data_IF_319981395450
#
_entry.id   IF_319981395450
#
_cell.length_a   1.000
_cell.length_b   1.000
_cell.length_c   1.000
_cell.angle_alpha   90.00
_cell.angle_beta   90.00
_cell.angle_gamma   90.00
#
_symmetry.space_group_name_H-M   'P 1'
#
loop_
_entity.id
_entity.type
_entity.pdbx_description
1 polymer ?
#
# COMPACT_ATOMS: atom_id res chain seq x y z
N UNK A 1 16.31 -2.57 20.42
CA UNK A 1 16.47 -1.33 19.62
C UNK A 1 16.23 -2.05 18.28
N UNK A 2 15.45 -2.66 17.33
CA UNK A 2 14.87 -3.06 16.13
C UNK A 2 13.70 -2.75 15.42
N UNK A 3 13.82 -1.66 15.35
CA UNK A 3 12.64 -0.92 14.40
C UNK A 3 12.98 -1.33 12.77
N UNK A 4 12.37 -2.70 12.64
CA UNK A 4 12.60 -2.63 10.86
C UNK A 4 11.40 -1.89 10.20
N UNK A 5 12.20 -0.93 9.60
CA UNK A 5 10.84 0.06 8.46
C UNK A 5 11.10 -0.99 7.61
N UNK A 6 10.23 -1.17 6.97
CA UNK A 6 9.29 -2.20 5.68
C UNK A 6 9.21 -0.84 4.73
N UNK A 7 10.44 -0.31 3.82
CA UNK A 7 9.74 0.49 2.65
C UNK A 7 9.41 -0.12 1.66
N UNK A 8 8.05 0.24 1.15
CA UNK A 8 7.22 -0.62 -0.09
C UNK A 8 7.69 0.59 -0.96
N UNK A 9 7.75 -0.02 -2.17
CA UNK A 9 7.68 1.14 -3.55
C UNK A 9 6.11 0.72 -3.83
N UNK A 10 6.00 1.23 -4.71
CA UNK A 10 4.59 1.39 -5.62
C UNK A 10 4.12 -0.04 -6.20
N UNK A 11 5.24 -0.23 -7.46
CA UNK A 11 5.55 -1.50 -7.92
C UNK A 11 5.49 -2.56 -6.90
N UNK A 12 6.10 -2.81 -5.76
CA UNK A 12 6.14 -3.62 -4.87
C UNK A 12 4.60 -4.11 -4.09
N UNK A 13 4.48 -3.29 -3.77
CA UNK A 13 2.83 -2.53 -3.49
C UNK A 13 1.53 -3.36 -4.41
N UNK A 14 1.52 -3.33 -5.81
CA UNK A 14 0.89 -3.81 -6.60
C UNK A 14 0.84 -5.33 -7.41
N UNK A 15 2.19 -5.62 -6.68
CA UNK A 15 2.73 -7.21 -7.08
C UNK A 15 1.75 -7.26 -6.18
N UNK A 16 1.91 -7.27 -4.82
CA UNK A 16 1.04 -7.81 -4.00
C UNK A 16 -0.29 -8.08 -4.15
N UNK A 17 -0.73 -6.92 -4.04
CA UNK A 17 -2.16 -6.65 -4.29
C UNK A 17 -2.90 -7.44 -5.16
N UNK A 18 -2.11 -7.81 -6.34
CA UNK A 18 -2.58 -8.24 -7.48
C UNK A 18 -3.05 -9.39 -7.95
N UNK A 19 -2.81 -10.26 -6.44
CA UNK A 19 -2.65 -11.61 -5.93
C UNK A 19 -4.36 -11.92 -6.18
N UNK A 20 -4.74 -11.06 -4.94
CA UNK A 20 -6.26 -11.02 -4.57
C UNK A 20 -7.28 -9.62 -4.93
N UNK A 21 -6.59 -8.95 -4.91
CA UNK A 21 -7.71 -7.25 -5.68
C UNK A 21 -7.48 -7.32 -7.12
N UNK A 22 -8.75 -6.83 -7.86
CA UNK A 22 -8.59 -6.62 -9.03
C UNK A 22 -8.94 -4.83 -8.91
N UNK A 23 -8.30 -4.25 -9.88
CA UNK A 23 -8.72 -2.41 -10.05
C UNK A 23 -7.80 -1.76 -8.52
N UNK A 24 -7.13 -1.67 -8.92
CA UNK A 24 -5.55 -1.50 -7.81
C UNK A 24 -5.30 -0.02 -8.22
N UNK A 25 -5.18 1.00 -7.25
CA UNK A 25 -4.84 2.19 -7.69
C UNK A 25 -4.14 2.60 -6.45
N UNK A 26 -2.70 3.16 -6.82
CA UNK A 26 -1.86 3.68 -5.87
C UNK A 26 -1.30 4.59 -6.07
N UNK A 27 -0.58 5.31 -4.93
CA UNK A 27 -0.05 6.63 -5.14
C UNK A 27 1.02 6.58 -3.87
N UNK A 28 2.07 6.80 -3.65
CA UNK A 28 2.72 7.63 -3.13
C UNK A 28 2.50 9.04 -3.13
N UNK A 29 2.51 9.02 -1.07
CA UNK A 29 1.76 10.34 -0.23
C UNK A 29 2.98 10.87 0.68
N UNK A 30 3.31 12.28 0.74
CA UNK A 30 3.88 12.30 1.67
C UNK A 30 2.89 13.49 2.79
N UNK A 31 3.73 13.97 3.49
CA UNK A 31 2.58 14.68 5.00
C UNK A 31 3.05 14.41 6.41
N UNK A 32 1.97 14.96 7.24
CA UNK A 32 2.16 14.71 8.49
C UNK A 32 1.39 13.60 8.95
N UNK A 33 2.09 12.85 9.52
CA UNK A 33 1.89 11.35 10.71
C UNK A 33 2.60 11.45 11.51
N UNK A 34 1.38 10.77 12.79
CA UNK A 34 1.97 10.42 14.01
C UNK A 34 2.89 11.77 14.87
N UNK A 35 2.12 12.78 14.30
CA UNK A 35 3.27 14.18 14.74
C UNK A 35 4.18 14.46 14.16
N UNK A 36 4.48 13.90 12.92
CA UNK A 36 6.00 14.07 12.19
C UNK A 36 5.70 13.96 10.63
N UNK A 37 6.77 14.33 9.60
CA UNK A 37 6.87 14.35 8.87
C UNK A 37 7.32 12.75 8.24
N UNK A 38 6.22 12.69 7.23
CA UNK A 38 6.20 10.64 7.00
C UNK A 38 5.91 10.84 4.88
N UNK A 39 6.30 9.96 5.09
CA UNK A 39 5.73 9.60 3.68
C UNK A 39 4.87 8.05 3.17
N UNK A 40 4.43 7.55 2.84
CA UNK A 40 3.62 6.21 2.68
C UNK A 40 3.09 6.12 1.61
N UNK A 41 2.56 4.77 1.17
CA UNK A 41 2.02 4.25 -0.06
C UNK A 41 0.76 4.29 0.04
N UNK A 42 -0.60 4.81 -0.71
CA UNK A 42 -2.12 5.13 -0.60
C UNK A 42 -2.38 3.68 -1.54
N UNK A 43 -2.87 2.73 -0.87
CA UNK A 43 -3.13 1.69 -2.22
C UNK A 43 -5.10 1.51 -1.55
N UNK A 44 -6.18 1.77 -2.72
CA UNK A 44 -7.48 1.26 -2.93
C UNK A 44 -7.66 0.37 -3.76
N UNK A 45 -7.80 -1.01 -3.42
CA UNK A 45 -8.23 -1.58 -4.11
C UNK A 45 -9.70 -2.57 -4.33
N UNK A 46 -10.02 -3.09 -5.01
CA UNK A 46 -11.60 -3.77 -5.19
C UNK A 46 -11.32 -5.46 -4.69
N UNK A 47 -11.91 -5.77 -4.49
CA UNK A 47 -11.95 -7.40 -3.54
C UNK A 47 -12.26 -8.19 -5.13
N UNK A 48 -11.55 -9.47 -5.29
CA UNK A 48 -12.09 -10.23 -6.57
C UNK A 48 -13.28 -10.67 -6.07
N UNK A 49 -14.73 -11.09 -6.65
CA UNK A 49 -15.47 -11.26 -6.44
C UNK A 49 -15.58 -12.98 -6.63
N UNK A 50 -14.77 -13.63 -5.04
CA UNK A 50 -14.86 -14.70 -4.86
C UNK A 50 -16.23 -15.62 -5.35
N UNK A 51 -16.38 -16.15 -6.73
CA UNK A 51 -17.03 -17.15 -6.61
C UNK A 51 -17.40 -18.21 -5.49
N UNK A 52 -18.55 -17.89 -5.05
CA UNK A 52 -19.10 -19.00 -4.03
C UNK A 52 -18.93 -20.09 -3.93
#
# INVERSE_FOLDING_TARGET
>A
NGHVRHFFSEQYARELLATAFTDIEIASRSGKLYGGASAWIAAFARATETGS
#
